data_IF_615027953370
#
_entry.id   IF_615027953370
#
_cell.length_a   1.000
_cell.length_b   1.000
_cell.length_c   1.000
_cell.angle_alpha   90.00
_cell.angle_beta   90.00
_cell.angle_gamma   90.00
#
_symmetry.space_group_name_H-M   'P 1'
#
loop_
_entity.id
_entity.type
_entity.pdbx_description
1 polymer ?
#
# COMPACT_ATOMS: atom_id res chain seq x y z
N UNK A 1 17.92 -3.29 30.74
CA UNK A 1 17.83 -2.05 32.49
C UNK A 1 17.36 -1.21 31.82
N UNK A 2 15.98 -0.60 32.29
CA UNK A 2 14.80 0.21 31.72
C UNK A 2 15.25 1.82 32.46
N UNK A 3 15.13 2.78 31.76
CA UNK A 3 16.29 4.07 31.86
C UNK A 3 14.74 4.60 33.11
N UNK A 4 13.65 4.08 33.25
CA UNK A 4 12.95 4.79 34.56
C UNK A 4 13.12 3.97 35.81
N UNK A 5 13.84 2.62 35.44
CA UNK A 5 14.00 1.84 37.19
C UNK A 5 14.44 2.16 38.72
N UNK A 6 13.72 2.21 39.17
CA UNK A 6 13.83 2.90 40.65
C UNK A 6 14.12 1.45 41.77
N UNK A 7 14.89 0.66 41.72
CA UNK A 7 15.24 -0.46 43.61
C UNK A 7 13.83 -0.89 43.39
N UNK A 8 12.77 -1.62 42.66
CA UNK A 8 11.86 -2.54 43.06
C UNK A 8 11.92 -3.63 41.11
N UNK A 9 11.31 -4.81 42.25
CA UNK A 9 11.48 -6.13 41.05
C UNK A 9 10.46 -5.92 40.76
N UNK A 10 10.36 -5.70 39.16
CA UNK A 10 8.89 -5.85 38.83
C UNK A 10 8.29 -6.84 37.83
N UNK A 11 7.01 -7.20 38.38
CA UNK A 11 6.48 -8.18 38.13
C UNK A 11 6.57 -8.98 36.69
N UNK A 12 7.18 -10.01 36.19
CA UNK A 12 7.50 -10.54 35.02
C UNK A 12 5.65 -10.45 34.14
N UNK A 13 4.49 -10.79 34.91
CA UNK A 13 3.37 -11.07 34.43
C UNK A 13 2.91 -9.62 33.87
N UNK A 14 3.28 -8.69 34.36
CA UNK A 14 3.22 -7.40 34.19
C UNK A 14 3.55 -7.05 32.84
N UNK A 15 4.98 -6.91 33.26
CA UNK A 15 5.99 -6.41 32.07
C UNK A 15 5.38 -7.35 30.53
N UNK A 16 5.57 -8.83 30.47
CA UNK A 16 5.15 -9.44 29.41
C UNK A 16 3.60 -8.77 29.06
N UNK A 17 2.69 -8.03 30.12
CA UNK A 17 1.49 -7.60 29.10
C UNK A 17 1.41 -6.44 28.95
N UNK A 18 2.50 -5.38 29.26
CA UNK A 18 2.41 -3.99 28.86
C UNK A 18 3.82 -3.89 27.80
N UNK A 19 4.59 -4.81 27.61
CA UNK A 19 5.52 -5.15 26.43
C UNK A 19 4.58 -5.24 25.19
N UNK A 20 4.11 -6.94 25.67
CA UNK A 20 3.04 -7.45 24.67
C UNK A 20 4.19 -8.08 22.98
N UNK A 21 3.85 -7.79 22.16
CA UNK A 21 5.09 -7.66 21.17
C UNK A 21 5.93 -6.97 20.19
N UNK A 22 5.28 -5.53 20.90
CA UNK A 22 6.00 -4.38 20.86
C UNK A 22 7.63 -4.61 20.52
N UNK A 23 8.58 -5.29 21.03
CA UNK A 23 10.17 -5.79 20.56
C UNK A 23 9.73 -6.39 19.10
N UNK A 24 8.99 -6.91 18.93
CA UNK A 24 8.80 -7.86 17.42
C UNK A 24 8.33 -6.83 16.46
N UNK A 25 7.10 -6.05 17.19
CA UNK A 25 6.89 -4.83 16.42
C UNK A 25 8.32 -3.68 15.96
N UNK A 26 8.81 -3.32 16.65
CA UNK A 26 9.88 -2.15 16.70
C UNK A 26 12.04 -2.87 15.78
N UNK A 27 11.33 -4.17 15.77
CA UNK A 27 12.29 -4.37 14.35
C UNK A 27 11.79 -3.82 13.21
N UNK A 28 10.76 -3.88 13.05
CA UNK A 28 10.39 -2.95 11.60
C UNK A 28 11.05 -1.66 11.56
N UNK A 29 11.05 -0.92 12.58
CA UNK A 29 11.42 0.47 12.73
C UNK A 29 13.09 0.94 13.12
N UNK A 30 13.36 -0.42 13.28
CA UNK A 30 14.90 -0.32 13.98
C UNK A 30 15.82 0.58 13.16
N UNK A 31 15.57 0.39 11.31
CA UNK A 31 17.26 1.15 10.67
C UNK A 31 16.20 2.68 10.91
N UNK A 32 14.94 3.01 11.07
CA UNK A 32 14.39 4.42 10.94
C UNK A 32 14.52 5.13 12.27
N UNK A 33 14.76 4.10 13.28
CA UNK A 33 15.34 4.72 14.70
C UNK A 33 16.96 5.60 14.53
N UNK A 34 17.87 4.76 14.23
CA UNK A 34 18.98 4.75 13.84
C UNK A 34 18.96 6.26 12.60
N UNK A 35 18.35 6.09 11.94
CA UNK A 35 18.48 7.24 10.89
C UNK A 35 17.92 8.64 11.45
N UNK A 36 16.73 8.56 12.10
CA UNK A 36 16.00 9.85 13.02
C UNK A 36 17.16 10.06 14.04
N UNK A 37 17.44 9.22 14.78
CA UNK A 37 18.98 9.52 15.93
C UNK A 37 19.77 10.17 15.27
N UNK A 38 20.71 9.36 13.88
CA UNK A 38 21.46 10.34 13.41
C UNK A 38 21.50 12.03 12.61
N UNK A 39 19.54 11.83 12.42
CA UNK A 39 19.56 13.61 12.23
C UNK A 39 19.48 14.28 13.65
N UNK A 40 19.14 13.86 14.77
CA UNK A 40 19.12 14.26 15.68
C UNK A 40 20.29 14.65 16.66
N UNK A 41 21.20 14.06 16.67
CA UNK A 41 22.61 14.30 17.18
C UNK A 41 23.62 15.52 15.84
N UNK A 42 23.17 15.10 14.76
CA UNK A 42 23.66 16.35 14.17
C UNK A 42 23.00 17.79 14.64
N UNK A 43 21.74 17.64 14.83
CA UNK A 43 21.00 18.85 15.19
C UNK A 43 21.46 18.72 16.46
N UNK A 44 22.17 18.19 17.83
CA UNK A 44 22.92 18.68 19.38
C UNK A 44 24.06 19.19 18.81
N UNK A 45 24.85 18.90 18.13
CA UNK A 45 26.45 19.53 17.56
C UNK A 45 26.12 21.08 17.46
N UNK A 46 24.58 21.35 16.89
CA UNK A 46 25.13 22.30 15.60
C UNK A 46 24.40 23.46 16.86
N UNK A 47 23.70 22.82 18.23
CA UNK A 47 22.99 23.85 19.03
C UNK A 47 24.57 23.50 20.65
N UNK A 48 25.43 23.37 20.51
CA UNK A 48 26.09 23.37 21.18
C UNK A 48 25.78 22.19 22.27
N UNK A 49 25.36 20.90 22.09
CA UNK A 49 24.98 19.91 23.62
C UNK A 49 25.81 18.69 22.97
N UNK A 50 26.56 18.61 21.46
CA UNK A 50 27.46 17.94 21.32
C UNK A 50 28.85 18.82 20.84
N UNK A 51 30.28 17.95 21.03
CA UNK A 51 30.98 18.50 20.46
C UNK A 51 31.35 17.85 19.15
N UNK A 52 31.92 18.03 18.34
CA UNK A 52 32.36 18.15 16.68
C UNK A 52 33.22 16.30 16.67
N UNK A 53 33.91 16.06 18.27
CA UNK A 53 34.61 14.88 17.85
C UNK A 53 33.38 13.86 18.51
N UNK A 54 32.77 13.78 19.03
CA UNK A 54 31.57 13.53 19.64
C UNK A 54 30.63 13.08 18.91
N UNK A 55 30.43 14.24 17.99
CA UNK A 55 29.42 13.85 16.71
C UNK A 55 30.11 12.52 15.78
N UNK A 56 31.25 12.97 15.50
CA UNK A 56 31.79 11.99 14.63
C UNK A 56 32.06 10.63 15.22
N UNK A 57 32.23 10.52 16.35
CA UNK A 57 32.27 9.33 16.63
C UNK A 57 31.06 8.63 16.95
N UNK A 58 29.98 8.91 17.41
CA UNK A 58 28.28 8.68 17.40
C UNK A 58 27.82 8.51 16.06
N UNK A 59 27.79 9.12 15.29
CA UNK A 59 27.83 9.02 13.57
C UNK A 59 27.95 7.50 12.60
N UNK A 60 29.40 7.25 13.43
CA UNK A 60 30.12 6.37 12.59
C UNK A 60 29.47 4.82 13.57
N UNK A 61 29.09 5.01 14.81
CA UNK A 61 28.22 3.71 15.65
C UNK A 61 27.22 4.04 14.88
N UNK A 62 26.33 4.99 14.80
CA UNK A 62 24.97 4.52 14.33
C UNK A 62 25.08 4.22 13.12
N UNK A 63 26.02 4.26 12.20
CA UNK A 63 26.43 3.82 10.81
C UNK A 63 26.55 2.09 11.41
N UNK A 64 27.24 1.86 11.45
CA UNK A 64 27.20 0.55 12.49
C UNK A 64 25.98 0.02 12.73
N UNK A 65 25.17 -0.04 13.09
CA UNK A 65 23.71 -0.20 13.83
C UNK A 65 22.86 -0.02 12.54
N UNK A 66 23.12 0.88 11.90
CA UNK A 66 22.14 0.43 10.56
C UNK A 66 22.73 -0.21 9.51
N UNK A 67 23.98 -1.00 10.05
CA UNK A 67 24.61 -2.31 8.38
C UNK A 67 24.24 -3.22 9.38
N UNK A 68 23.70 -3.14 10.45
CA UNK A 68 23.63 -4.59 11.54
C UNK A 68 22.22 -4.52 11.14
N UNK A 69 21.35 -3.66 11.21
CA UNK A 69 19.70 -3.70 10.85
C UNK A 69 19.61 -4.37 8.96
N UNK A 70 20.34 -3.74 8.31
CA UNK A 70 20.52 -4.15 7.17
C UNK A 70 20.60 -5.18 6.71
N UNK A 71 21.15 -6.04 7.56
CA UNK A 71 22.02 -7.72 7.37
C UNK A 71 20.87 -8.34 8.49
N UNK A 72 20.05 -7.75 8.48
CA UNK A 72 19.11 -8.79 9.96
C UNK A 72 20.31 -9.18 11.01
N UNK A 73 20.95 -8.66 11.44
CA UNK A 73 21.78 -8.74 12.33
C UNK A 73 21.57 -8.04 14.21
N UNK A 74 20.79 -6.77 13.64
CA UNK A 74 20.32 -6.48 14.45
C UNK A 74 19.07 -6.87 15.52
N UNK A 75 19.16 -6.71 17.23
CA UNK A 75 18.32 -8.03 17.84
C UNK A 75 18.28 -6.69 19.21
N UNK A 76 16.60 -6.62 19.58
CA UNK A 76 16.38 -6.27 20.93
C UNK A 76 16.63 -7.02 21.90
N UNK A 77 17.53 -6.93 22.59
CA UNK A 77 17.71 -7.77 23.96
C UNK A 77 16.46 -8.30 24.77
N UNK A 78 16.56 -9.25 25.53
CA UNK A 78 15.30 -9.81 26.15
C UNK A 78 15.07 -9.05 27.46
N UNK A 79 16.01 -8.29 28.06
CA UNK A 79 15.94 -7.07 29.15
C UNK A 79 15.79 -5.63 28.40
N UNK A 80 15.61 -5.35 27.79
CA UNK A 80 15.73 -4.33 26.70
C UNK A 80 14.04 -4.39 26.28
N UNK A 81 13.55 -2.84 26.71
CA UNK A 81 12.00 -2.69 26.84
C UNK A 81 11.48 -2.55 25.23
N UNK A 82 12.56 -1.73 24.63
CA UNK A 82 12.29 -1.33 22.93
C UNK A 82 13.39 -1.08 21.95
N UNK A 83 13.10 -0.65 20.51
CA UNK A 83 14.42 -0.08 19.57
C UNK A 83 15.16 0.63 20.18
N UNK A 84 14.45 2.01 20.95
CA UNK A 84 15.33 2.92 21.06
C UNK A 84 16.30 2.58 22.63
N UNK A 85 15.96 2.03 23.22
CA UNK A 85 16.82 1.71 24.01
C UNK A 85 17.37 0.65 24.32
N UNK A 86 17.59 -0.11 22.83
CA UNK A 86 18.64 -0.97 21.94
C UNK A 86 19.63 -0.08 21.74
N UNK A 87 19.04 0.81 20.84
CA UNK A 87 20.34 1.54 20.18
C UNK A 87 21.32 2.47 21.48
N UNK A 88 20.20 3.10 22.01
CA UNK A 88 21.12 3.70 23.45
C UNK A 88 22.01 3.16 23.95
N UNK A 89 21.66 1.70 24.41
CA UNK A 89 22.16 0.59 24.88
C UNK A 89 23.31 0.01 24.51
N UNK A 90 23.59 -0.01 22.46
CA UNK A 90 24.20 -0.14 22.22
C UNK A 90 25.99 0.85 21.85
N UNK A 91 25.24 2.00 21.63
CA UNK A 91 26.11 3.38 21.63
C UNK A 91 26.86 3.71 23.43
N UNK A 92 25.96 3.36 24.32
CA UNK A 92 26.97 3.47 25.93
C UNK A 92 27.81 2.51 25.59
N UNK A 93 27.42 0.71 25.69
CA UNK A 93 28.66 -0.29 25.86
C UNK A 93 29.68 -0.16 24.40
N UNK A 94 29.52 1.10 23.76
CA UNK A 94 30.77 0.95 23.07
C UNK A 94 31.41 2.75 23.25
N UNK A 95 31.05 3.32 23.61
CA UNK A 95 31.13 4.86 23.57
C UNK A 95 31.06 5.61 25.05
N UNK A 96 30.80 4.84 25.85
CA UNK A 96 30.29 5.13 27.15
C UNK A 96 29.36 6.05 27.43
N UNK A 97 29.74 7.38 28.71
CA UNK A 97 28.74 8.30 29.21
C UNK A 97 28.57 9.00 27.39
N UNK A 98 29.40 9.49 26.58
CA UNK A 98 29.32 9.81 25.20
C UNK A 98 27.97 9.45 24.78
N UNK A 99 27.75 7.92 24.98
CA UNK A 99 26.46 7.11 24.34
C UNK A 99 24.93 7.47 24.64
N UNK A 100 25.19 8.13 26.23
CA UNK A 100 23.93 8.58 26.71
C UNK A 100 23.59 10.12 26.43
N UNK A 101 24.59 11.09 25.25
CA UNK A 101 23.87 12.48 24.95
C UNK A 101 22.87 11.90 24.00
N UNK A 102 22.88 10.73 23.05
CA UNK A 102 21.63 10.68 22.22
C UNK A 102 20.25 11.03 22.78
N UNK A 103 19.85 10.84 23.73
CA UNK A 103 18.36 11.08 24.22
C UNK A 103 18.35 12.69 24.89
N UNK A 104 19.07 13.61 24.55
CA UNK A 104 19.06 14.55 24.79
C UNK A 104 17.97 15.39 24.44
N UNK A 105 16.81 15.81 25.10
CA UNK A 105 16.05 17.53 24.39
C UNK A 105 14.88 16.48 23.31
N UNK A 106 15.01 15.04 23.77
CA UNK A 106 13.81 14.48 22.87
C UNK A 106 13.08 13.15 24.02
N UNK A 107 11.99 12.61 23.68
CA UNK A 107 12.00 11.55 24.62
C UNK A 107 11.22 10.42 23.42
N UNK A 108 10.92 9.34 24.14
CA UNK A 108 10.50 8.18 23.21
C UNK A 108 9.36 7.97 22.45
N UNK A 109 8.63 9.04 22.69
CA UNK A 109 7.22 9.92 22.58
C UNK A 109 7.41 10.27 20.67
N UNK A 110 8.06 11.12 20.82
CA UNK A 110 8.94 11.64 18.91
C UNK A 110 9.91 10.86 18.78
N UNK A 111 10.42 10.10 19.05
CA UNK A 111 11.24 9.07 18.44
C UNK A 111 10.25 7.95 17.69
N UNK A 112 9.45 7.48 18.31
CA UNK A 112 8.66 6.06 17.83
C UNK A 112 7.72 7.28 16.53
N UNK A 113 7.34 8.33 16.81
CA UNK A 113 6.73 9.42 15.70
C UNK A 113 7.37 9.27 14.58
N UNK A 114 8.97 9.44 14.73
CA UNK A 114 9.54 9.97 13.33
C UNK A 114 9.93 8.58 12.92
N UNK A 115 9.80 7.41 13.41
CA UNK A 115 10.34 5.71 13.32
C UNK A 115 9.42 5.58 12.22
N UNK A 116 7.81 6.29 12.55
CA UNK A 116 6.55 5.66 11.92
C UNK A 116 6.66 6.12 10.64
N UNK A 117 6.69 7.67 10.81
CA UNK A 117 6.79 8.32 9.59
C UNK A 117 7.81 7.95 8.36
N UNK A 118 9.03 7.89 8.90
CA UNK A 118 10.31 7.36 8.06
C UNK A 118 10.04 5.75 7.49
N UNK A 119 9.39 4.97 8.17
CA UNK A 119 8.95 3.78 7.82
C UNK A 119 7.89 3.69 6.68
N UNK A 120 7.11 4.57 7.29
CA UNK A 120 5.38 4.87 6.55
C UNK A 120 5.97 5.21 5.28
N UNK A 121 6.73 6.26 5.05
CA UNK A 121 7.16 6.61 3.92
C UNK A 121 7.68 5.60 2.69
N UNK A 122 8.59 5.09 3.10
CA UNK A 122 9.65 3.85 2.28
C UNK A 122 8.56 3.24 2.27
N UNK A 123 7.65 2.51 2.78
CA UNK A 123 6.39 1.55 2.41
C UNK A 123 5.42 1.98 1.53
N UNK A 124 5.18 3.37 1.81
CA UNK A 124 4.46 4.15 0.90
C UNK A 124 4.43 3.99 -0.80
N UNK A 125 6.25 4.28 -1.12
CA UNK A 125 6.90 4.17 -1.89
C UNK A 125 7.13 2.92 -2.40
N UNK A 126 7.29 2.20 -1.66
CA UNK A 126 7.36 0.38 -1.83
C UNK A 126 5.90 -0.14 -2.91
N UNK A 127 4.94 0.48 -1.89
CA UNK A 127 3.52 0.20 -2.70
C UNK A 127 3.17 1.37 -3.74
N UNK A 128 3.60 2.44 -3.94
CA UNK A 128 3.53 2.80 -5.61
C UNK A 128 4.54 2.24 -6.21
N UNK A 129 5.51 1.72 -6.55
CA UNK A 129 6.34 0.94 -7.09
C UNK A 129 5.84 -0.48 -7.13
N UNK A 130 5.00 -1.27 -6.64
CA UNK A 130 4.26 -2.06 -6.93
C UNK A 130 2.96 -2.29 -7.58
N UNK A 131 2.32 -0.76 -6.79
CA UNK A 131 1.09 -0.71 -7.90
C UNK A 131 1.10 -0.05 -9.63
N UNK A 132 2.48 0.15 -9.66
CA UNK A 132 2.88 0.45 -11.06
C UNK A 132 3.13 -0.76 -11.77
N UNK A 133 3.98 -1.29 -10.79
CA UNK A 133 3.99 -2.97 -11.99
C UNK A 133 2.74 -3.61 -11.81
N UNK A 134 1.81 -3.76 -11.17
CA UNK A 134 0.46 -4.77 -11.75
C UNK A 134 -0.53 -3.58 -12.65
N UNK A 135 -0.25 -1.95 -12.40
CA UNK A 135 -0.10 -1.34 -13.69
C UNK A 135 0.26 -1.17 -15.14
N UNK A 136 1.12 -1.44 -15.15
CA UNK A 136 1.84 -1.48 -16.30
C UNK A 136 1.50 -2.52 -17.06
N UNK A 137 0.99 -3.97 -16.25
CA UNK A 137 0.85 -5.34 -16.87
C UNK A 137 -0.96 -5.43 -17.39
N UNK A 138 -1.66 -4.59 -16.84
CA UNK A 138 -2.74 -4.48 -17.06
C UNK A 138 -2.97 -3.77 -18.19
N UNK A 139 -2.30 -2.68 -18.41
CA UNK A 139 -2.37 -1.95 -19.58
C UNK A 139 -1.79 -2.92 -20.48
N UNK A 140 -0.60 -3.17 -20.92
CA UNK A 140 0.05 -4.00 -21.83
C UNK A 140 -1.14 -5.38 -21.75
N UNK A 141 -1.86 -6.07 -21.08
CA UNK A 141 -3.19 -7.14 -21.46
C UNK A 141 -4.32 -6.40 -22.31
N UNK A 142 -4.38 -5.20 -21.64
CA UNK A 142 -5.95 -4.72 -22.66
C UNK A 142 -5.28 -4.14 -23.97
N UNK A 143 -3.86 -3.79 -24.21
CA UNK A 143 -3.24 -3.21 -25.31
C UNK A 143 -3.44 -4.65 -26.24
N UNK A 144 -3.10 -5.98 -25.91
CA UNK A 144 -2.54 -6.88 -25.91
C UNK A 144 -4.54 -7.68 -26.56
N UNK A 145 -5.05 -7.76 -25.98
CA UNK A 145 -6.29 -8.03 -26.34
C UNK A 145 -7.52 -7.41 -26.47
N UNK A 146 -7.44 -6.00 -26.78
CA UNK A 146 -8.29 -4.91 -26.91
C UNK A 146 -9.27 -5.17 -27.96
N UNK A 147 -8.85 -5.74 -28.60
CA UNK A 147 -9.78 -6.51 -29.92
C UNK A 147 -10.90 -8.00 -29.97
N UNK A 148 -10.25 -8.66 -28.77
CA UNK A 148 -11.06 -9.65 -28.50
C UNK A 148 -12.19 -9.61 -27.28
N UNK A 149 -13.19 -9.63 -28.12
CA UNK A 149 -14.93 -9.64 -27.12
C UNK A 149 -14.84 -10.38 -26.25
N UNK A 150 -15.59 -9.96 -25.35
CA UNK A 150 -16.39 -10.78 -24.28
C UNK A 150 -17.76 -10.05 -23.75
N UNK A 151 -18.32 -11.44 -23.26
CA UNK A 151 -19.76 -10.74 -22.85
C UNK A 151 -19.80 -10.05 -21.52
N UNK A 152 -19.99 -8.66 -21.55
CA UNK A 152 -20.60 -8.33 -20.46
C UNK A 152 -21.88 -8.32 -19.70
N UNK A 153 -21.47 -8.34 -18.42
CA UNK A 153 -22.45 -8.64 -17.10
C UNK A 153 -23.18 -7.97 -16.43
N UNK A 154 -24.62 -7.53 -16.45
CA UNK A 154 -25.29 -6.80 -15.22
C UNK A 154 -26.08 -8.04 -14.49
N UNK A 155 -26.28 -7.57 -13.63
CA UNK A 155 -26.79 -8.62 -12.69
C UNK A 155 -26.82 -10.02 -12.81
N UNK A 156 -25.68 -10.26 -13.23
CA UNK A 156 -24.95 -11.57 -13.29
C UNK A 156 -25.76 -12.11 -14.83
N UNK A 157 -26.70 -11.48 -15.64
CA UNK A 157 -27.25 -11.58 -16.73
C UNK A 157 -26.16 -11.31 -17.81
N UNK A 158 -26.00 -12.06 -18.73
CA UNK A 158 -25.28 -11.20 -20.18
C UNK A 158 -26.25 -10.56 -20.69
N UNK A 159 -25.24 -9.13 -20.93
CA UNK A 159 -26.27 -7.54 -21.07
C UNK A 159 -25.91 -7.26 -22.90
N UNK A 160 -24.33 -6.84 -22.75
CA UNK A 160 -23.89 -6.28 -23.89
C UNK A 160 -22.38 -6.74 -24.32
N UNK A 161 -22.07 -6.65 -25.83
CA UNK A 161 -20.82 -6.80 -25.75
C UNK A 161 -19.57 -5.74 -25.28
N UNK A 162 -18.59 -6.50 -24.54
CA UNK A 162 -17.55 -6.21 -24.16
C UNK A 162 -16.13 -6.13 -24.42
N UNK A 163 -15.19 -5.95 -24.23
CA UNK A 163 -13.45 -6.94 -24.26
C UNK A 163 -12.57 -6.93 -23.46
N UNK A 164 -11.75 -7.80 -23.46
CA UNK A 164 -11.09 -8.61 -22.38
C UNK A 164 -9.86 -6.74 -22.30
N UNK A 165 -9.19 -5.93 -23.66
CA UNK A 165 -8.86 -5.00 -22.69
C UNK A 165 -10.15 -3.97 -22.45
N UNK A 166 -11.09 -3.79 -22.03
CA UNK A 166 -12.20 -2.62 -21.37
C UNK A 166 -11.72 -3.59 -19.85
N UNK A 167 -11.66 -5.38 -19.95
CA UNK A 167 -11.87 -5.67 -18.15
C UNK A 167 -10.47 -4.89 -17.78
N UNK A 168 -9.22 -5.72 -18.67
CA UNK A 168 -7.76 -4.93 -17.77
C UNK A 168 -8.00 -3.55 -17.77
N UNK A 169 -8.09 -2.63 -18.82
CA UNK A 169 -7.65 -1.00 -19.00
C UNK A 169 -8.81 -0.81 -17.40
N UNK A 170 -9.71 -1.38 -17.12
CA UNK A 170 -10.96 -0.92 -16.28
C UNK A 170 -10.13 -0.94 -14.97
N UNK A 171 -9.58 -1.68 -14.55
CA UNK A 171 -8.74 -1.66 -13.81
C UNK A 171 -7.48 -1.22 -13.02
N UNK A 172 -6.75 -0.95 -14.42
CA UNK A 172 -5.64 0.04 -14.40
C UNK A 172 -6.31 1.86 -14.24
N UNK A 173 -7.42 1.80 -14.61
CA UNK A 173 -7.72 3.09 -14.20
C UNK A 173 -8.35 3.31 -12.79
N UNK A 174 -8.78 2.13 -12.34
CA UNK A 174 -8.98 2.09 -10.68
C UNK A 174 -7.87 2.66 -9.87
N UNK A 175 -6.60 1.71 -10.77
CA UNK A 175 -5.78 1.93 -9.67
C UNK A 175 -5.05 2.91 -9.55
N UNK A 176 -5.19 4.04 -10.61
CA UNK A 176 -4.62 5.29 -10.91
C UNK A 176 -5.93 6.31 -9.96
N UNK A 177 -7.02 5.94 -9.54
CA UNK A 177 -7.67 6.28 -8.62
C UNK A 177 -7.04 6.30 -7.09
N UNK A 178 -6.99 4.63 -7.18
CA UNK A 178 -6.11 4.39 -5.66
C UNK A 178 -4.86 4.94 -5.53
N UNK A 179 -3.80 5.05 -6.42
CA UNK A 179 -3.10 6.07 -6.65
C UNK A 179 -2.65 7.26 -6.08
N UNK A 180 -4.01 7.97 -6.76
CA UNK A 180 -4.18 9.23 -6.15
C UNK A 180 -4.00 9.79 -4.39
N UNK A 181 -5.10 8.79 -4.07
CA UNK A 181 -5.32 8.34 -2.46
C UNK A 181 -3.93 8.00 -1.83
N UNK A 182 -3.29 6.85 -2.40
CA UNK A 182 -1.83 6.89 -1.89
C UNK A 182 -1.04 8.21 -1.56
N UNK A 183 -1.20 9.09 -2.51
CA UNK A 183 -0.31 10.21 -2.02
C UNK A 183 -0.87 11.21 -1.90
N UNK A 184 -2.01 11.31 -1.52
CA UNK A 184 -2.53 12.58 -0.08
C UNK A 184 -2.16 11.46 1.14
N UNK A 185 -2.26 10.16 1.51
CA UNK A 185 -1.58 9.47 2.41
C UNK A 185 0.10 10.20 2.68
N UNK A 186 0.60 9.91 1.95
CA UNK A 186 1.97 10.28 1.56
C UNK A 186 2.15 11.71 2.31
N UNK A 187 1.81 12.29 1.64
CA UNK A 187 2.07 14.13 1.80
C UNK A 187 1.02 14.16 3.01
N UNK A 188 0.53 13.64 3.87
CA UNK A 188 0.11 13.64 5.06
C UNK A 188 1.49 13.28 6.37
N UNK A 189 1.97 12.00 5.73
CA UNK A 189 2.82 11.43 6.72
C UNK A 189 4.16 12.06 6.59
N UNK A 190 4.67 12.52 5.58
CA UNK A 190 5.69 13.23 4.90
C UNK A 190 5.68 14.77 5.92
N UNK A 191 5.72 14.63 6.89
CA UNK A 191 6.19 16.01 8.10
C UNK A 191 6.58 15.52 9.15
N UNK A 192 8.02 16.04 9.35
CA UNK A 192 8.46 16.03 10.29
C UNK A 192 8.38 16.29 12.11
N UNK A 193 7.83 14.95 12.87
CA UNK A 193 7.42 15.38 14.39
C UNK A 193 8.47 15.37 15.13
N UNK A 194 9.68 15.09 14.75
CA UNK A 194 10.91 15.09 15.86
C UNK A 194 11.16 16.30 16.46
N UNK A 195 11.22 16.70 17.47
CA UNK A 195 11.44 17.91 18.42
C UNK A 195 10.43 18.64 19.14
N UNK A 196 9.09 17.60 18.99
CA UNK A 196 8.08 17.70 20.25
C UNK A 196 8.17 17.23 21.06
N UNK A 197 9.36 16.90 21.30
CA UNK A 197 9.91 15.88 22.45
C UNK A 197 8.36 14.84 23.42
N UNK A 198 7.84 15.24 24.68
CA UNK A 198 7.47 14.45 24.88
C UNK A 198 5.78 15.01 24.72
N UNK A 199 5.70 15.89 23.22
CA UNK A 199 4.84 16.53 23.34
C UNK A 199 3.92 17.85 23.58
N UNK A 200 5.17 18.40 24.04
CA UNK A 200 4.82 20.06 24.69
C UNK A 200 6.30 20.55 24.29
N UNK A 201 7.04 20.34 23.66
CA UNK A 201 8.75 20.61 23.18
C UNK A 201 9.45 20.88 24.38
N UNK A 202 10.17 21.03 24.25
CA UNK A 202 11.85 21.30 24.98
C UNK A 202 12.42 22.68 25.44
N UNK A 203 12.91 22.93 26.48
CA UNK A 203 13.40 24.28 26.84
C UNK A 203 15.31 24.65 26.45
N UNK A 204 15.47 22.87 25.33
CA UNK A 204 16.66 23.27 24.93
C UNK A 204 16.16 23.66 23.49
N UNK A 205 17.10 25.19 22.92
CA UNK A 205 16.72 25.52 21.35
C UNK A 205 16.94 24.84 20.52
N UNK A 206 16.19 23.77 20.20
CA UNK A 206 15.77 22.32 19.41
C UNK A 206 16.17 23.03 17.84
N UNK A 207 16.58 22.55 16.80
CA UNK A 207 16.81 23.18 15.44
C UNK A 207 15.61 21.94 14.68
N UNK A 208 14.05 22.27 14.59
CA UNK A 208 13.58 21.39 14.00
C UNK A 208 13.53 21.48 12.47
N UNK A 209 13.79 22.95 11.85
CA UNK A 209 13.77 22.60 10.39
C UNK A 209 15.24 21.71 10.05
N UNK A 210 16.52 21.97 10.84
CA UNK A 210 17.73 21.32 10.46
C UNK A 210 17.60 19.82 9.99
N UNK A 211 16.40 18.77 11.66
CA UNK A 211 16.12 17.59 11.52
C UNK A 211 15.20 17.46 10.48
N UNK A 212 14.27 18.42 10.12
CA UNK A 212 13.19 18.19 9.06
C UNK A 212 14.02 18.50 7.56
N UNK A 213 15.04 18.73 7.13
CA UNK A 213 15.93 18.89 5.86
C UNK A 213 17.21 17.39 6.02
N UNK A 214 17.42 17.25 7.00
CA UNK A 214 18.44 15.82 7.29
C UNK A 214 17.88 14.63 7.08
N UNK A 215 16.60 15.17 7.50
CA UNK A 215 15.88 13.60 7.33
C UNK A 215 14.91 13.42 6.02
N UNK A 216 14.89 15.04 4.77
CA UNK A 216 14.20 14.50 3.58
C UNK A 216 12.53 14.87 3.75
N UNK A 217 11.71 15.43 4.95
CA UNK A 217 10.51 15.81 5.07
C UNK A 217 10.36 17.21 4.77
N UNK A 218 9.32 17.11 3.90
CA UNK A 218 8.60 18.48 3.24
C UNK A 218 8.28 19.18 3.95
N UNK A 219 7.80 19.01 5.14
CA UNK A 219 7.44 20.17 6.24
C UNK A 219 7.70 19.66 7.21
N UNK A 220 7.13 20.19 8.50
CA UNK A 220 7.18 19.67 9.80
C UNK A 220 5.91 19.65 10.71
N UNK A 221 5.58 18.95 11.37
CA UNK A 221 4.50 19.15 12.29
C UNK A 221 4.82 20.50 12.97
N UNK A 222 4.19 21.55 12.74
CA UNK A 222 4.69 22.54 13.18
C UNK A 222 4.01 22.99 14.72
N UNK A 223 2.61 22.75 15.03
CA UNK A 223 2.58 22.01 16.34
C UNK A 223 2.69 21.13 17.14
N UNK A 224 3.43 21.32 18.30
CA UNK A 224 4.44 19.87 18.86
C UNK A 224 3.25 18.90 19.99
N UNK A 225 2.14 19.62 20.04
CA UNK A 225 1.07 19.34 20.66
C UNK A 225 0.38 18.31 19.48
N UNK A 226 -0.05 18.65 18.17
CA UNK A 226 -0.18 18.18 17.48
C UNK A 226 0.34 17.25 16.47
N UNK A 227 1.83 16.81 16.54
CA UNK A 227 2.76 16.23 16.32
C UNK A 227 2.49 14.61 17.23
N UNK A 228 2.06 14.86 18.10
CA UNK A 228 1.78 13.58 18.96
C UNK A 228 0.10 13.24 18.87
N UNK A 229 -0.60 13.90 19.08
CA UNK A 229 -2.17 13.92 18.17
C UNK A 229 -2.28 13.36 16.72
N UNK A 230 -1.31 13.56 16.23
CA UNK A 230 -0.84 12.66 14.81
C UNK A 230 -0.92 10.99 14.83
N UNK A 231 -0.63 10.50 16.06
CA UNK A 231 -0.09 9.17 16.57
C UNK A 231 -1.45 8.55 16.27
N UNK A 232 -1.93 7.41 15.65
CA UNK A 232 -2.75 6.44 15.22
C UNK A 232 -3.92 6.79 14.09
N UNK A 233 -3.87 8.88 13.87
CA UNK A 233 -4.65 9.27 13.25
C UNK A 233 -3.96 9.29 11.53
N UNK A 234 -2.34 9.34 11.66
CA UNK A 234 -1.35 8.83 10.10
C UNK A 234 -1.83 7.74 9.73
N UNK A 235 -1.88 6.88 11.13
CA UNK A 235 -1.64 5.70 10.63
C UNK A 235 -3.22 4.80 10.13
N UNK A 236 -4.48 5.63 10.32
CA UNK A 236 -5.58 5.29 9.84
C UNK A 236 -5.82 5.77 8.77
N UNK A 237 -4.96 6.93 8.23
CA UNK A 237 -5.14 7.72 7.15
C UNK A 237 -4.31 6.82 5.74
N UNK A 238 -3.46 6.54 6.24
CA UNK A 238 -2.40 5.43 5.28
C UNK A 238 -3.56 4.26 5.46
N UNK A 239 -3.84 3.86 6.28
CA UNK A 239 -5.00 2.08 6.40
C UNK A 239 -6.15 2.71 5.56
N UNK A 240 -6.46 4.18 5.37
CA UNK A 240 -7.70 3.92 4.25
C UNK A 240 -7.19 3.58 2.50
N UNK A 241 -5.71 4.25 2.74
CA UNK A 241 -5.34 4.38 1.21
C UNK A 241 -4.87 3.00 0.94
N UNK A 242 -4.46 1.92 1.84
CA UNK A 242 -3.91 0.09 1.72
C UNK A 242 -5.67 -0.40 1.14
N UNK A 243 -6.66 0.07 2.12
CA UNK A 243 -7.57 -0.55 2.04
C UNK A 243 -8.10 -0.16 0.63
N UNK A 244 -8.12 0.91 0.27
CA UNK A 244 -8.86 1.05 -1.64
C UNK A 244 -8.13 0.42 -2.87
N UNK A 245 -6.66 0.27 -2.33
CA UNK A 245 -5.86 -0.43 -3.22
C UNK A 245 -6.61 -2.36 -3.21
N UNK A 246 -6.15 -2.49 -1.35
CA UNK A 246 -7.11 -3.99 -1.44
C UNK A 246 -8.48 -4.16 -2.01
N UNK A 247 -9.17 -3.30 -1.69
CA UNK A 247 -10.84 -2.82 -2.37
C UNK A 247 -10.72 -3.71 -3.94
N UNK A 248 -9.81 -2.91 -4.83
CA UNK A 248 -9.36 -2.69 -6.48
C UNK A 248 -8.96 -4.28 -6.47
N UNK A 249 -7.90 -4.79 -5.62
CA UNK A 249 -7.57 -6.07 -5.74
C UNK A 249 -8.45 -7.23 -5.18
N UNK A 250 -9.27 -7.28 -4.44
CA UNK A 250 -10.31 -8.19 -3.83
C UNK A 250 -11.14 -8.21 -4.77
N UNK A 251 -11.91 -7.30 -5.82
CA UNK A 251 -12.91 -6.96 -6.90
C UNK A 251 -12.25 -8.00 -8.33
N UNK A 252 -11.30 -7.31 -8.63
CA UNK A 252 -10.31 -8.11 -9.73
C UNK A 252 -9.77 -9.59 -9.19
N UNK A 253 -9.48 -9.91 -8.01
CA UNK A 253 -9.48 -11.38 -7.68
C UNK A 253 -10.80 -12.76 -7.94
N UNK A 254 -11.89 -11.45 -7.20
CA UNK A 254 -13.31 -12.00 -7.68
C UNK A 254 -13.50 -12.02 -9.14
N UNK A 255 -13.29 -11.01 -9.52
CA UNK A 255 -13.86 -11.40 -11.16
C UNK A 255 -13.06 -12.80 -11.89
N UNK A 256 -11.38 -12.85 -11.67
CA UNK A 256 -10.45 -13.58 -12.14
C UNK A 256 -11.26 -15.09 -11.58
N UNK A 257 -11.49 -15.61 -10.49
CA UNK A 257 -11.86 -16.90 -10.18
C UNK A 257 -13.17 -17.01 -10.65
N UNK A 258 -14.34 -16.31 -11.05
CA UNK A 258 -15.44 -16.16 -11.91
C UNK A 258 -15.09 -16.32 -13.44
N UNK A 259 -14.21 -16.02 -13.81
CA UNK A 259 -13.93 -16.00 -15.09
C UNK A 259 -12.91 -17.67 -15.11
N UNK A 260 -12.02 -17.22 -14.75
CA UNK A 260 -11.73 -18.83 -14.45
C UNK A 260 -12.38 -19.94 -13.89
N UNK A 261 -13.39 -20.39 -14.02
CA UNK A 261 -14.32 -21.03 -13.46
C UNK A 261 -14.52 -22.20 -14.88
N UNK A 262 -15.27 -23.12 -14.74
CA UNK A 262 -15.46 -23.99 -15.82
C UNK A 262 -16.56 -23.63 -16.28
N UNK A 263 -17.62 -22.79 -15.81
CA UNK A 263 -18.82 -22.39 -16.49
C UNK A 263 -18.46 -21.37 -17.45
N UNK A 264 -17.50 -19.98 -17.23
CA UNK A 264 -17.56 -18.83 -17.82
C UNK A 264 -16.11 -19.73 -18.55
N UNK A 265 -15.28 -19.93 -18.29
CA UNK A 265 -13.93 -20.57 -18.83
C UNK A 265 -13.73 -19.74 -19.96
N UNK A 266 -13.34 -17.94 -19.14
CA UNK A 266 -13.01 -17.11 -20.11
C UNK A 266 -11.55 -16.58 -20.26
N UNK A 267 -11.19 -17.15 -18.79
CA UNK A 267 -9.36 -16.97 -18.80
C UNK A 267 -8.73 -17.84 -18.07
N UNK A 268 -7.73 -18.38 -18.33
CA UNK A 268 -6.96 -19.52 -18.31
C UNK A 268 -5.53 -18.84 -17.10
N UNK A 269 -5.35 -19.45 -15.95
CA UNK A 269 -4.53 -19.45 -15.43
C UNK A 269 -3.48 -20.26 -15.47
N UNK A 270 -2.18 -19.47 -15.53
CA UNK A 270 -0.82 -20.44 -15.50
C UNK A 270 -0.84 -21.79 -14.33
N UNK A 271 -0.47 -22.81 -15.09
CA UNK A 271 -0.31 -23.85 -13.92
C UNK A 271 -0.04 -23.75 -12.55
N UNK A 272 1.75 -23.17 -12.61
CA UNK A 272 1.66 -22.70 -11.40
C UNK A 272 1.27 -21.90 -10.34
N UNK A 273 0.09 -21.67 -10.99
CA UNK A 273 -0.80 -20.51 -10.22
C UNK A 273 -2.03 -21.08 -9.85
N UNK A 274 -2.22 -22.46 -9.95
CA UNK A 274 -3.43 -23.53 -9.52
C UNK A 274 -2.97 -24.55 -9.19
N UNK A 275 -3.56 -25.02 -8.27
CA UNK A 275 -3.41 -26.24 -7.14
C UNK A 275 -4.83 -27.49 -7.75
N UNK A 276 -4.13 -28.71 -7.52
CA UNK A 276 -4.80 -29.55 -7.72
C UNK A 276 -5.33 -29.78 -6.83
N UNK A 277 -5.82 -31.01 -7.17
CA UNK A 277 -7.04 -31.77 -6.32
C UNK A 277 -6.45 -33.46 -5.79
N UNK A 278 -6.42 -33.48 -4.45
CA UNK A 278 -5.88 -35.18 -4.12
C UNK A 278 -6.37 -36.23 -4.57
N UNK A 279 -8.05 -36.11 -5.21
CA UNK A 279 -8.81 -37.20 -5.50
C UNK A 279 -9.96 -36.95 -6.81
N UNK A 280 -9.35 -35.61 -7.49
CA UNK A 280 -10.06 -34.98 -8.45
C UNK A 280 -9.01 -34.84 -9.68
N UNK A 281 -8.26 -35.49 -10.56
CA UNK A 281 -7.18 -34.99 -11.01
C UNK A 281 -7.41 -34.35 -12.30
N UNK A 282 -8.83 -33.48 -12.74
CA UNK A 282 -8.61 -32.93 -13.42
C UNK A 282 -8.78 -31.70 -12.82
N UNK A 283 -9.16 -31.37 -11.46
CA UNK A 283 -9.77 -29.94 -10.76
C UNK A 283 -8.60 -28.96 -10.80
N UNK A 284 -8.94 -27.88 -11.19
CA UNK A 284 -7.77 -27.19 -10.77
C UNK A 284 -8.45 -25.72 -10.07
N UNK A 285 -7.75 -25.30 -8.88
CA UNK A 285 -7.96 -24.35 -8.33
C UNK A 285 -7.43 -23.06 -8.22
N UNK A 286 -7.87 -21.94 -8.37
CA UNK A 286 -7.54 -20.25 -8.36
C UNK A 286 -7.08 -19.99 -6.94
N UNK A 287 -6.30 -20.59 -6.33
CA UNK A 287 -5.96 -20.71 -4.89
C UNK A 287 -5.51 -19.37 -4.59
N UNK A 288 -3.77 -18.90 -5.55
CA UNK A 288 -3.78 -17.68 -5.54
C UNK A 288 -4.80 -16.67 -5.74
N UNK A 289 -5.83 -16.47 -6.52
CA UNK A 289 -6.47 -15.21 -6.35
C UNK A 289 -7.34 -15.63 -5.19
N UNK A 290 -7.83 -16.54 -5.16
CA UNK A 290 -8.87 -16.70 -3.68
C UNK A 290 -7.97 -15.83 -2.43
N UNK A 291 -6.71 -16.45 -2.45
CA UNK A 291 -5.49 -15.55 -1.31
C UNK A 291 -5.61 -14.41 -1.45
N UNK A 292 -5.33 -13.66 -2.43
CA UNK A 292 -5.44 -12.13 -2.74
C UNK A 292 -6.94 -11.49 -2.23
N UNK A 293 -7.91 -12.26 -2.18
CA UNK A 293 -9.14 -11.54 -2.51
C UNK A 293 -8.99 -11.89 -0.66
N UNK A 294 -9.09 -12.76 0.17
CA UNK A 294 -9.06 -13.59 1.42
C UNK A 294 -8.33 -11.92 2.31
N UNK A 295 -6.93 -11.98 1.56
CA UNK A 295 -6.00 -11.00 2.36
C UNK A 295 -6.29 -9.51 2.17
N UNK A 296 -6.64 -9.09 1.18
CA UNK A 296 -7.13 -8.14 0.46
C UNK A 296 -8.82 -7.88 0.88
N UNK A 297 -9.70 -8.61 1.50
CA UNK A 297 -10.51 -8.12 2.63
C UNK A 297 -10.33 -8.13 4.07
N UNK A 298 -9.51 -8.81 4.28
CA UNK A 298 -8.80 -8.50 5.45
C UNK A 298 -7.99 -6.86 5.49
N UNK A 299 -7.26 -6.76 4.32
CA UNK A 299 -6.72 -5.16 4.35
C UNK A 299 -7.50 -4.09 4.40
N UNK A 300 -8.94 -4.17 3.90
CA UNK A 300 -9.76 -3.33 4.01
C UNK A 300 -10.28 -2.93 5.70
N UNK A 301 -10.37 -3.39 6.38
CA UNK A 301 -10.14 -3.44 8.13
C UNK A 301 -10.13 -2.78 8.22
N UNK A 302 -8.41 -2.68 7.77
CA UNK A 302 -7.46 -1.77 8.76
C UNK A 302 -7.57 -0.48 9.76
N UNK A 303 -8.10 0.14 8.63
CA UNK A 303 -8.49 1.86 9.18
C UNK A 303 -9.42 2.19 10.02
N UNK A 304 -10.75 0.76 10.42
CA UNK A 304 -11.43 0.44 11.48
C UNK A 304 -10.56 -0.13 12.56
N UNK A 305 -10.15 -0.95 12.71
CA UNK A 305 -9.11 -1.18 13.61
C UNK A 305 -8.57 -0.12 14.39
N UNK A 306 -7.56 0.21 13.30
CA UNK A 306 -6.69 1.67 14.16
C UNK A 306 -7.88 2.32 14.64
N UNK A 307 -9.02 2.78 14.20
CA UNK A 307 -10.12 3.73 14.90
C UNK A 307 -10.65 3.44 16.09
N UNK A 308 -10.71 1.97 16.05
CA UNK A 308 -11.40 1.35 17.35
C UNK A 308 -9.92 1.88 18.55
N UNK A 309 -9.19 1.13 17.95
CA UNK A 309 -7.82 1.13 19.27
C UNK A 309 -7.60 3.01 19.72
N UNK A 310 -7.25 4.04 18.78
CA UNK A 310 -7.69 5.20 19.10
C UNK A 310 -8.50 6.17 19.80
N UNK A 311 -9.82 5.41 19.63
CA UNK A 311 -10.82 6.14 20.25
C UNK A 311 -10.84 6.44 21.93
N UNK A 312 -11.38 7.33 21.84
CA UNK A 312 -11.86 7.70 23.56
C UNK A 312 -10.55 8.53 24.33
N UNK A 313 -9.26 8.57 23.37
CA UNK A 313 -7.83 8.80 23.78
C UNK A 313 -8.00 10.68 24.22
N UNK A 314 -7.49 11.30 25.21
CA UNK A 314 -7.39 12.55 25.08
C UNK A 314 -6.05 13.11 24.56
N UNK A 315 -5.69 14.37 24.54
CA UNK A 315 -4.39 15.22 23.65
C UNK A 315 -3.58 14.54 24.54
N UNK A 316 -2.30 14.20 24.10
CA UNK A 316 -1.01 13.27 24.61
C UNK A 316 -0.95 12.01 23.89
N UNK A 317 0.46 11.28 24.71
CA UNK A 317 0.81 10.35 24.85
C UNK A 317 -0.19 9.06 25.65
N UNK A 318 -0.56 7.68 24.89
CA UNK A 318 -1.15 6.73 25.58
C UNK A 318 -0.44 5.63 25.26
N UNK A 319 -0.36 4.69 25.75
CA UNK A 319 0.51 3.41 25.91
C UNK A 319 -0.89 2.33 24.79
N UNK A 320 -2.13 3.14 24.63
CA UNK A 320 -2.68 2.22 23.80
C UNK A 320 -2.50 2.20 22.05
N UNK A 321 -1.96 3.40 22.15
CA UNK A 321 -0.96 3.47 20.39
C UNK A 321 -0.43 2.53 20.07
N UNK A 322 0.44 2.16 21.02
CA UNK A 322 1.32 1.01 20.83
C UNK A 322 0.93 0.00 20.09
N UNK A 323 -0.73 -0.58 20.17
CA UNK A 323 -1.11 -1.96 19.58
C UNK A 323 -1.49 -1.38 18.48
N UNK A 324 -1.36 -0.58 17.59
CA UNK A 324 -1.63 -0.35 16.32
C UNK A 324 -0.19 -0.35 15.44
N UNK A 325 0.76 -0.71 16.33
CA UNK A 325 1.94 -1.29 15.31
C UNK A 325 1.58 -3.04 15.21
N UNK A 326 0.80 -3.81 15.37
CA UNK A 326 0.86 -4.80 15.53
C UNK A 326 -0.06 -5.37 14.31
N UNK A 327 -1.39 -4.21 13.85
CA UNK A 327 -2.26 -4.55 12.78
C UNK A 327 -2.14 -3.37 11.67
N UNK A 328 -0.86 -2.44 12.13
CA UNK A 328 -0.35 -1.45 11.00
C UNK A 328 0.77 -2.03 10.23
N UNK A 329 1.83 -2.54 10.99
CA UNK A 329 3.19 -2.57 10.20
C UNK A 329 3.25 -3.90 9.17
N UNK A 330 2.56 -4.98 9.72
CA UNK A 330 2.30 -5.75 8.68
C UNK A 330 1.76 -5.89 7.48
N UNK A 331 0.63 -5.01 7.49
CA UNK A 331 -0.18 -5.13 6.16
C UNK A 331 0.49 -4.28 5.45
N UNK A 332 1.56 -3.64 5.38
CA UNK A 332 2.34 -3.08 4.32
C UNK A 332 3.12 -4.58 3.58
N UNK A 333 3.45 -5.86 4.15
CA UNK A 333 3.66 -7.17 3.80
C UNK A 333 2.62 -7.81 2.80
N UNK A 334 1.66 -7.50 3.35
CA UNK A 334 0.36 -8.25 3.13
C UNK A 334 -0.03 -7.45 2.05
N UNK A 335 -0.09 -6.01 1.59
CA UNK A 335 -0.28 -5.54 0.65
C UNK A 335 0.85 -6.32 -0.51
N UNK A 336 1.84 -5.90 -0.48
CA UNK A 336 2.81 -5.77 -1.80
C UNK A 336 3.21 -7.14 -2.28
N UNK A 337 2.71 -8.52 -0.71
CA UNK A 337 2.58 -9.32 -1.63
C UNK A 337 1.22 -9.98 -2.62
N UNK A 338 0.40 -9.47 -2.15
CA UNK A 338 -0.96 -9.44 -2.98
C UNK A 338 -0.65 -8.19 -4.10
N UNK A 339 -0.06 -7.36 -4.08
CA UNK A 339 0.14 -6.44 -5.31
C UNK A 339 1.13 -7.21 -6.51
N UNK A 340 2.18 -7.93 -6.13
CA UNK A 340 3.47 -8.29 -6.54
C UNK A 340 2.58 -9.71 -7.34
N UNK A 341 1.86 -10.98 -6.22
CA UNK A 341 1.77 -11.86 -6.89
C UNK A 341 -0.02 -11.98 -7.80
N UNK A 342 -0.45 -10.97 -8.16
CA UNK A 342 -1.26 -10.16 -8.96
C UNK A 342 -0.95 -9.70 -10.50
N UNK A 343 -0.03 -8.80 -10.67
CA UNK A 343 1.36 -8.41 -11.82
C UNK A 343 1.75 -9.71 -12.06
N UNK A 344 2.65 -10.83 -10.87
CA UNK A 344 3.03 -11.48 -11.69
C UNK A 344 1.94 -12.83 -12.59
N UNK A 345 0.49 -12.65 -12.05
CA UNK A 345 -1.05 -13.78 -12.82
C UNK A 345 -0.76 -13.09 -14.08
N UNK A 346 -1.39 -11.76 -13.81
CA UNK A 346 -1.46 -10.99 -15.11
C UNK A 346 -0.67 -11.27 -16.15
N UNK A 347 0.21 -10.73 -16.06
CA UNK A 347 1.85 -11.12 -17.00
C UNK A 347 1.39 -11.96 -17.69
N UNK A 348 1.17 -13.12 -17.02
CA UNK A 348 0.66 -14.82 -17.76
C UNK A 348 -0.75 -15.24 -17.61
N UNK A 349 -1.54 -14.56 -17.92
CA UNK A 349 -2.92 -14.77 -17.95
C UNK A 349 -3.31 -14.69 -19.60
N UNK A 350 -3.75 -16.37 -19.86
CA UNK A 350 -4.51 -16.51 -21.20
C UNK A 350 -6.09 -16.10 -21.26
N UNK A 351 -6.56 -15.29 -22.59
CA UNK A 351 -7.99 -15.13 -22.61
C UNK A 351 -8.49 -16.42 -23.32
N UNK A 352 -9.77 -16.73 -23.27
CA UNK A 352 -10.29 -17.68 -24.51
C UNK A 352 -10.79 -16.47 -25.22
N UNK A 353 -10.09 -16.86 -26.75
CA UNK A 353 -10.81 -15.71 -27.52
C UNK A 353 -11.67 -16.48 -28.21
N UNK A 354 -12.38 -17.72 -28.00
CA UNK A 354 -13.56 -18.39 -29.01
C UNK A 354 -14.52 -18.07 -27.67
N UNK A 355 -14.65 -17.67 -26.84
CA UNK A 355 -16.03 -17.72 -26.06
C UNK A 355 -17.12 -17.33 -26.55
N UNK A 356 -17.26 -16.04 -27.92
CA UNK A 356 -18.07 -16.23 -29.28
C UNK A 356 -18.66 -16.80 -29.78
N UNK A 357 -18.09 -18.41 -29.60
CA UNK A 357 -18.33 -19.39 -30.83
C UNK A 357 -19.72 -20.03 -30.09
N UNK A 358 -20.07 -19.87 -29.08
CA UNK A 358 -21.35 -19.94 -28.30
C UNK A 358 -22.36 -19.41 -28.65
N UNK A 359 -23.22 -19.98 -29.34
CA UNK A 359 -24.50 -18.88 -29.88
C UNK A 359 -25.52 -18.17 -28.42
N UNK A 360 -24.79 -19.06 -27.09
CA UNK A 360 -25.91 -18.32 -25.97
C UNK A 360 -25.45 -17.03 -26.00
N UNK A 361 -24.28 -16.55 -26.42
CA UNK A 361 -24.23 -15.16 -25.92
C UNK A 361 -24.75 -14.25 -27.49
N UNK A 362 -25.01 -15.09 -28.42
CA UNK A 362 -25.86 -14.07 -29.48
C UNK A 362 -26.96 -13.21 -29.20
N UNK A 363 -27.61 -13.01 -28.38
CA UNK A 363 -28.29 -12.00 -27.69
C UNK A 363 -27.89 -10.90 -27.30
N UNK A 364 -26.63 -11.07 -26.78
CA UNK A 364 -25.77 -9.79 -26.48
C UNK A 364 -25.79 -8.77 -27.48
N UNK A 365 -25.84 -8.90 -28.63
CA UNK A 365 -25.98 -8.04 -29.52
C UNK A 365 -27.10 -7.40 -29.89
N UNK A 366 -27.74 -7.79 -29.43
CA UNK A 366 -29.32 -7.07 -29.81
C UNK A 366 -29.75 -5.68 -29.54
N UNK A 367 -29.20 -4.80 -28.92
CA UNK A 367 -28.58 -3.65 -28.82
C UNK A 367 -28.23 -2.66 -29.91
N UNK A 368 -26.82 -3.70 -30.09
CA UNK A 368 -26.68 -3.01 -31.96
C UNK A 368 -27.12 -3.29 -32.53
N UNK A 369 -28.05 -4.04 -32.76
CA UNK A 369 -28.92 -4.17 -34.25
C UNK A 369 -30.08 -3.30 -33.69
N UNK A 370 -30.68 -3.22 -32.96
CA UNK A 370 -31.78 -1.62 -32.36
C UNK A 370 -30.89 -0.68 -32.89
N UNK A 371 -29.40 -0.36 -32.40
CA UNK A 371 -29.62 1.14 -32.60
C UNK A 371 -28.61 1.14 -34.22
N UNK A 372 -28.58 -0.12 -35.17
CA UNK A 372 -28.30 0.25 -36.29
C UNK A 372 -29.60 0.43 -37.13
N UNK A 373 -30.91 -0.21 -36.83
CA UNK A 373 -32.12 -0.13 -37.55
C UNK A 373 -32.81 1.45 -37.26
N UNK A 374 -32.30 1.67 -35.90
CA UNK A 374 -32.61 3.07 -35.78
C UNK A 374 -31.97 4.22 -36.60
N UNK A 375 -30.72 3.87 -36.42
CA UNK A 375 -29.83 4.82 -37.35
C UNK A 375 -29.95 4.99 -38.68
N UNK A 376 -30.85 3.58 -39.25
CA UNK A 376 -31.35 3.84 -40.94
C UNK A 376 -33.01 4.19 -40.93
N UNK A 377 -33.39 5.24 -40.10
CA UNK A 377 -34.72 5.67 -39.74
C UNK A 377 -35.82 4.85 -38.74
N UNK A 378 -35.91 3.65 -38.90
CA UNK A 378 -36.89 2.59 -38.09
C UNK A 378 -36.58 3.83 -36.51
N UNK A 379 -38.37 3.75 -36.42
CA UNK A 379 -38.13 4.64 -34.71
C UNK A 379 -37.46 3.30 -33.59
N UNK A 380 -36.87 3.52 -32.53
CA UNK A 380 -36.36 2.92 -31.63
C UNK A 380 -37.35 2.02 -31.43
N UNK A 381 -38.37 2.30 -30.80
CA UNK A 381 -39.19 1.33 -30.23
C UNK A 381 -40.05 0.15 -31.07
N UNK A 382 -40.05 0.36 -32.49
CA UNK A 382 -39.81 -0.29 -33.23
C UNK A 382 -39.15 -1.55 -33.71
N UNK A 383 -38.04 -0.61 -33.83
CA UNK A 383 -36.69 -1.91 -33.80
C UNK A 383 -36.36 -2.70 -32.65
N UNK A 384 -36.67 -1.63 -31.40
CA UNK A 384 -36.52 -2.73 -30.13
C UNK A 384 -37.67 -4.37 -30.02
N UNK A 385 -38.80 -3.66 -30.54
CA UNK A 385 -39.67 -4.85 -30.69
C UNK A 385 -39.32 -5.68 -31.78
N UNK A 386 -38.81 -5.28 -32.94
CA UNK A 386 -38.45 -6.43 -33.95
C UNK A 386 -37.71 -7.13 -33.60
N UNK A 387 -36.52 -6.41 -32.92
CA UNK A 387 -35.53 -7.57 -32.30
C UNK A 387 -35.55 -8.62 -31.45
N UNK A 388 -36.66 -7.73 -30.08
CA UNK A 388 -37.06 -8.74 -29.29
C UNK A 388 -37.60 -10.06 -30.11
N UNK A 389 -39.05 -9.73 -30.80
CA UNK A 389 -39.39 -10.92 -31.69
C UNK A 389 -38.55 -12.12 -32.19
N UNK A 390 -37.28 -11.20 -33.29
CA UNK A 390 -36.18 -12.00 -33.80
C UNK A 390 -35.66 -13.34 -33.14
N UNK A 391 -35.53 -12.74 -31.69
CA UNK A 391 -34.87 -13.43 -30.47
C UNK A 391 -35.91 -14.47 -30.30
N UNK A 392 -37.06 -14.07 -29.88
CA UNK A 392 -38.30 -14.73 -29.42
C UNK A 392 -38.23 -16.36 -30.48
N UNK A 393 -38.31 -16.02 -31.89
CA UNK A 393 -38.57 -16.72 -32.69
C UNK A 393 -37.23 -17.78 -33.22
N UNK A 394 -36.04 -17.08 -32.85
CA UNK A 394 -35.21 -18.09 -32.81
C UNK A 394 -34.30 -17.17 -34.25
N UNK A 395 -34.88 -16.80 -35.02
CA UNK A 395 -34.53 -15.86 -36.33
C UNK A 395 -32.99 -15.00 -36.13
N UNK A 396 -32.97 -14.21 -34.95
CA UNK A 396 -32.20 -13.25 -34.40
C UNK A 396 -30.67 -13.84 -35.17
N UNK A 397 -29.50 -13.02 -35.95
CA UNK A 397 -28.62 -13.76 -36.86
C UNK A 397 -27.78 -12.38 -36.07
N UNK A 398 -26.46 -12.40 -35.05
CA UNK A 398 -25.89 -11.08 -34.84
C UNK A 398 -25.00 -10.79 -35.54
N UNK A 399 -24.72 -9.60 -35.73
CA UNK A 399 -23.17 -8.72 -36.27
C UNK A 399 -22.48 -8.69 -35.34
N UNK A 400 -21.07 -9.52 -35.55
CA UNK A 400 -20.01 -9.55 -34.21
C UNK A 400 -19.44 -8.77 -34.60
N UNK A 401 -19.00 -7.92 -35.87
CA UNK A 401 -18.18 -6.64 -35.79
C UNK A 401 -18.43 -5.58 -35.28
N UNK A 402 -18.18 -5.18 -33.97
CA UNK A 402 -18.55 -4.04 -33.45
C UNK A 402 -17.39 -3.09 -33.22
N UNK A 403 -17.56 -1.69 -33.57
CA UNK A 403 -16.63 -0.85 -33.49
C UNK A 403 -17.49 0.09 -33.15
N UNK A 404 -17.21 1.29 -31.77
CA UNK A 404 -17.60 2.25 -30.96
C UNK A 404 -16.52 3.13 -31.74
N UNK A 405 -16.72 4.35 -31.92
CA UNK A 405 -15.86 5.27 -31.91
C UNK A 405 -15.66 6.58 -30.66
N UNK A 406 -16.77 6.63 -29.69
CA UNK A 406 -16.60 6.87 -28.68
C UNK A 406 -15.42 6.71 -27.94
N UNK A 407 -15.02 8.02 -26.86
CA UNK A 407 -13.84 7.30 -26.02
C UNK A 407 -14.10 6.68 -24.73
N UNK A 408 -13.32 5.61 -24.32
CA UNK A 408 -12.93 4.86 -23.42
C UNK A 408 -14.36 3.26 -23.94
N UNK A 409 -14.58 3.23 -25.45
CA UNK A 409 -15.28 1.92 -25.23
C UNK A 409 -14.53 1.21 -26.46
N UNK A 410 -15.28 0.02 -26.52
CA UNK A 410 -14.58 -0.96 -27.49
C UNK A 410 -13.85 -0.38 -29.26
N UNK A 411 -12.77 -1.06 -29.45
CA UNK A 411 -12.10 0.10 -30.87
C UNK A 411 -11.81 1.53 -30.13
N UNK A 412 -12.21 1.62 -28.95
CA UNK A 412 -11.20 3.42 -28.34
C UNK A 412 -10.96 3.44 -26.59
N UNK A 413 -10.34 2.13 -26.24
CA UNK A 413 -9.96 2.29 -25.23
C UNK A 413 -9.42 3.54 -24.27
N UNK A 414 -8.81 4.41 -25.12
CA UNK A 414 -7.97 5.53 -23.92
C UNK A 414 -7.26 5.00 -23.29
N UNK A 415 -5.99 4.25 -23.66
CA UNK A 415 -4.89 3.67 -22.48
C UNK A 415 -4.08 4.75 -22.44
N UNK A 416 -3.79 5.51 -23.39
CA UNK A 416 -2.55 6.36 -23.41
C UNK A 416 -3.17 7.36 -22.53
N UNK A 417 -4.36 7.60 -22.19
CA UNK A 417 -4.70 9.07 -21.30
C UNK A 417 -4.58 8.39 -20.11
N UNK A 418 -5.18 6.77 -19.86
CA UNK A 418 -4.74 6.15 -18.45
C UNK A 418 -3.59 6.39 -17.97
N UNK A 419 -2.87 5.82 -18.85
CA UNK A 419 -1.34 6.11 -18.77
C UNK A 419 -0.75 6.99 -18.62
N UNK A 420 -1.09 8.29 -19.00
CA UNK A 420 -0.71 9.59 -18.84
C UNK A 420 -0.85 10.07 -17.35
N UNK A 421 -2.09 9.93 -17.09
CA UNK A 421 -3.01 10.51 -15.95
C UNK A 421 -2.37 9.59 -14.34
N UNK A 422 -2.28 8.26 -14.80
CA UNK A 422 -1.13 7.10 -14.00
C UNK A 422 -0.06 7.93 -13.86
N UNK A 423 1.14 8.30 -14.94
CA UNK A 423 2.31 8.89 -14.64
C UNK A 423 2.19 9.98 -13.99
N UNK A 424 1.64 11.08 -13.92
CA UNK A 424 1.18 12.15 -13.79
C UNK A 424 1.14 11.90 -12.42
N UNK A 425 0.09 11.75 -11.77
CA UNK A 425 -0.01 10.82 -10.12
C UNK A 425 1.21 10.70 -9.66
N UNK A 426 1.98 9.54 -10.11
CA UNK A 426 2.63 8.93 -10.03
C UNK A 426 4.33 10.11 -9.61
N UNK A 427 4.67 10.97 -10.53
CA UNK A 427 5.58 12.09 -10.65
C UNK A 427 5.59 12.71 -9.42
N UNK A 428 4.69 13.49 -9.20
CA UNK A 428 3.87 14.24 -7.83
C UNK A 428 4.22 13.51 -6.74
N UNK A 429 4.83 12.86 -6.35
CA UNK A 429 5.43 11.73 -4.78
C UNK A 429 6.61 12.72 -4.65
N UNK A 430 7.46 12.56 -5.73
CA UNK A 430 8.86 13.45 -5.26
C UNK A 430 9.59 12.76 -4.38
N UNK A 431 9.19 11.01 -4.54
CA UNK A 431 10.28 10.21 -3.69
C UNK A 431 11.79 10.79 -3.93
N UNK A 432 12.30 11.32 -4.50
CA UNK A 432 13.94 11.32 -4.96
C UNK A 432 14.41 12.68 -3.41
N UNK A 433 13.62 12.80 -3.14
CA UNK A 433 14.03 13.88 -1.92
C UNK A 433 14.18 13.12 -0.66
N UNK A 434 13.52 12.64 -0.38
CA UNK A 434 13.68 11.11 0.49
C UNK A 434 14.95 10.21 0.56
N UNK A 435 15.32 9.61 -0.65
CA UNK A 435 16.50 8.99 -1.11
C UNK A 435 17.55 9.25 -0.93
N UNK A 436 17.55 11.04 -1.46
CA UNK A 436 18.67 11.56 -1.20
C UNK A 436 19.09 12.16 -0.01
N UNK A 437 18.06 12.58 0.98
CA UNK A 437 18.22 12.48 2.30
C UNK A 437 18.62 11.27 2.85
N UNK A 438 18.38 10.59 2.87
CA UNK A 438 18.72 9.31 3.72
C UNK A 438 20.16 8.85 2.98
N UNK A 439 20.57 8.88 1.68
CA UNK A 439 22.05 8.91 1.17
C UNK A 439 23.00 9.77 2.14
N UNK A 440 22.74 10.96 2.33
CA UNK A 440 23.26 11.54 2.25
C UNK A 440 23.94 11.41 3.83
N UNK A 441 22.79 11.29 4.49
CA UNK A 441 23.19 11.09 6.28
C UNK A 441 23.86 9.65 6.11
N UNK A 442 23.56 8.71 5.61
CA UNK A 442 24.99 7.55 5.73
C UNK A 442 26.06 7.59 4.77
N UNK A 443 26.33 8.47 3.77
CA UNK A 443 27.73 8.78 3.70
C UNK A 443 28.94 9.09 4.39
N UNK A 444 29.95 8.95 4.16
CA UNK A 444 31.12 8.95 4.88
C UNK A 444 31.67 10.62 5.02
#
# INVERSE_FOLDING_TARGET
MKLWEKNFEINKEIERFTVGRDREMDMYLAKYDVLGSMAHITMLESIGLLEKDELTQLLAELKNIYRSCEQGEFVIEDDVEDVHSQVEMLLTRKLGDMGKKIHSGRSRNDQVLVDLKLFTRHQLKDIADEVKSLFDELIAKSEQYKNILMPGYTHLQVAMPSSFGLWFGAYAESLADDLLFLQAAYKMTNRNPLGSAAGYGSSFPLNRTMTTSLLGFDSMDYNVVYAQMGRGKMERNVGFAIATIAGTLAKMAFDACMFNSQNFSFVKLPKECTTGSSIMPHKKNPDVFELIRAKSNKLQALPQQVTLIMNNLPVGYFRDLQIIKEVFLPAFDDLKDCLQMAAYIINKIEVNEHILDNPMYDPMFSVEEVNRLAANGMPFRDAYKKVGLDIEAGNFVPDKNIHHTHEGSIGNLMNAEIQQLFNSILSDFHFERMEQAEKSLLQE
#
